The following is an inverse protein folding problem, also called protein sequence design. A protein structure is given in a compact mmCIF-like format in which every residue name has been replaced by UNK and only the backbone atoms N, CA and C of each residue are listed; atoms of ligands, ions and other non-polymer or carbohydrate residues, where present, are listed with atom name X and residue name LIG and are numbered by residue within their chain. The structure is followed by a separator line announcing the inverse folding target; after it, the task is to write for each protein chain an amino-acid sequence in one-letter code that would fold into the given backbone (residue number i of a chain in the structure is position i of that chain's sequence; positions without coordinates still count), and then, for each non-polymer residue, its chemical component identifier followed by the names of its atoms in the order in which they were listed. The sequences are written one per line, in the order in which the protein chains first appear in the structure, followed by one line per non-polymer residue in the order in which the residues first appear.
data_IF_926785696081
#
_entry.id   IF_926785696081
#
_cell.length_a   1.000
_cell.length_b   1.000
_cell.length_c   1.000
_cell.angle_alpha   90.00
_cell.angle_beta   90.00
_cell.angle_gamma   90.00
#
_symmetry.space_group_name_H-M   'P 1'
#
loop_
_entity.id
_entity.type
_entity.pdbx_description
1 polymer ?
#
# COMPACT_ATOMS: atom_id res chain seq x y z
N UNK A 1 3.59 13.38 9.80
CA UNK A 1 4.68 12.97 8.60
C UNK A 1 4.00 12.64 7.13
N UNK A 2 4.03 13.41 6.41
CA UNK A 2 3.36 12.63 5.22
C UNK A 2 3.99 11.75 4.79
N UNK A 3 2.80 10.53 4.74
CA UNK A 3 2.96 9.60 4.01
C UNK A 3 1.86 9.64 2.45
N UNK A 4 2.84 10.62 2.20
CA UNK A 4 2.32 11.25 0.70
C UNK A 4 3.62 11.51 0.13
N UNK A 5 4.36 10.30 -0.40
CA UNK A 5 5.06 10.23 -1.38
C UNK A 5 5.14 8.75 -2.16
N UNK A 6 3.57 9.11 -2.83
CA UNK A 6 3.46 8.19 -3.84
C UNK A 6 4.02 9.18 -4.99
N UNK A 7 5.30 9.74 -5.32
CA UNK A 7 5.78 10.04 -5.99
C UNK A 7 5.69 9.27 -7.56
N UNK A 8 5.28 9.90 -8.71
CA UNK A 8 4.74 9.54 -9.60
C UNK A 8 6.25 9.48 -10.39
N UNK A 9 7.22 8.10 -10.41
CA UNK A 9 8.44 7.39 -10.56
C UNK A 9 7.65 6.39 -11.93
N UNK A 10 8.21 7.25 -12.80
CA UNK A 10 8.33 6.73 -14.24
C UNK A 10 9.82 6.13 -14.48
N UNK A 11 9.34 4.55 -15.03
CA UNK A 11 10.93 3.57 -15.48
C UNK A 11 10.86 4.19 -16.47
N UNK A 12 12.30 4.32 -16.83
CA UNK A 12 12.33 3.93 -18.59
C UNK A 12 13.87 3.04 -18.20
N UNK A 13 13.94 1.89 -19.45
CA UNK A 13 14.97 0.88 -19.40
C UNK A 13 15.21 1.22 -20.81
N UNK A 14 16.31 0.82 -20.97
CA UNK A 14 17.88 0.54 -21.92
C UNK A 14 17.67 -0.90 -21.81
N UNK A 15 17.68 -1.39 -21.08
CA UNK A 15 17.56 -2.83 -20.58
C UNK A 15 16.45 -4.04 -21.40
N UNK A 16 17.26 -5.09 -22.11
CA UNK A 16 16.26 -5.73 -23.17
C UNK A 16 15.56 -7.05 -22.46
N UNK A 17 16.16 -7.06 -21.36
CA UNK A 17 15.27 -8.44 -20.31
C UNK A 17 14.29 -8.33 -20.08
N UNK A 18 13.54 -9.53 -20.19
CA UNK A 18 12.06 -9.63 -19.69
C UNK A 18 11.87 -9.47 -18.39
N UNK A 19 12.73 -9.10 -17.82
CA UNK A 19 12.95 -8.11 -15.80
C UNK A 19 12.24 -6.88 -16.20
N UNK A 20 13.18 -6.37 -16.71
CA UNK A 20 13.42 -4.76 -17.57
C UNK A 20 11.88 -4.54 -17.96
N UNK A 21 11.27 -5.22 -18.85
CA UNK A 21 10.42 -5.08 -19.54
C UNK A 21 9.40 -5.21 -18.49
N UNK A 22 8.95 -5.78 -18.31
CA UNK A 22 7.89 -6.37 -17.15
C UNK A 22 8.10 -5.29 -15.77
N UNK A 23 9.04 -4.67 -15.26
CA UNK A 23 9.02 -4.14 -14.70
C UNK A 23 8.73 -2.45 -14.71
N UNK A 24 9.12 -2.18 -16.13
CA UNK A 24 8.19 -1.18 -16.14
C UNK A 24 6.96 -1.05 -16.70
N UNK A 25 6.55 -1.77 -17.46
CA UNK A 25 5.09 -2.05 -17.61
C UNK A 25 4.57 -2.35 -16.06
N UNK A 26 4.87 -3.22 -15.10
CA UNK A 26 4.32 -3.00 -13.56
C UNK A 26 4.29 -2.05 -13.12
N UNK A 27 5.26 -0.85 -13.19
CA UNK A 27 5.21 0.22 -12.27
C UNK A 27 4.67 1.58 -13.33
N UNK A 28 4.76 1.35 -14.46
CA UNK A 28 4.00 2.82 -15.55
C UNK A 28 2.99 2.54 -16.06
N UNK A 29 2.68 1.30 -15.69
CA UNK A 29 0.81 1.00 -16.53
C UNK A 29 0.24 0.26 -15.53
N UNK A 30 0.81 -0.85 -14.95
CA UNK A 30 0.11 -1.67 -13.77
C UNK A 30 -0.57 -0.90 -12.09
N UNK A 31 0.18 -0.30 -11.87
CA UNK A 31 0.44 0.69 -10.51
C UNK A 31 -0.35 1.59 -10.22
N UNK A 32 0.16 2.70 -11.65
CA UNK A 32 -0.94 3.96 -11.17
C UNK A 32 -2.08 4.12 -11.20
N UNK A 33 -2.89 3.15 -11.77
CA UNK A 33 -4.38 3.17 -11.39
C UNK A 33 -4.83 2.97 -9.86
N UNK A 34 -3.64 1.91 -9.38
CA UNK A 34 -3.69 1.59 -7.84
C UNK A 34 -3.82 2.63 -6.87
N UNK A 35 -2.69 3.31 -7.28
CA UNK A 35 -1.91 4.61 -6.46
C UNK A 35 -3.12 5.27 -5.82
N UNK A 36 -3.97 6.08 -6.83
CA UNK A 36 -5.36 6.78 -6.38
C UNK A 36 -5.56 6.09 -5.27
N UNK A 37 -6.41 4.86 -5.57
CA UNK A 37 -7.65 4.14 -4.32
C UNK A 37 -6.87 4.04 -3.06
N UNK A 38 -5.21 3.64 -3.11
CA UNK A 38 -4.48 3.36 -2.03
C UNK A 38 -4.25 5.15 -1.08
N UNK A 39 -4.05 5.99 -1.70
CA UNK A 39 -3.74 7.06 -1.44
C UNK A 39 -5.35 7.54 -0.69
N UNK A 40 -6.43 8.08 -1.62
CA UNK A 40 -7.76 7.82 -1.19
C UNK A 40 -7.82 7.40 -0.02
N UNK A 41 -8.01 6.26 0.45
CA UNK A 41 -8.03 5.41 1.21
C UNK A 41 -7.25 5.77 2.95
N UNK A 42 -5.89 5.75 2.43
CA UNK A 42 -5.22 6.69 3.58
C UNK A 42 -5.58 7.53 3.61
N UNK A 43 -5.67 8.90 2.75
CA UNK A 43 -6.42 10.14 3.24
C UNK A 43 -7.40 10.12 4.14
N UNK A 44 -8.35 9.42 4.05
CA UNK A 44 -9.58 9.42 4.53
C UNK A 44 -9.35 9.34 5.98
N UNK A 45 -8.43 7.74 6.33
CA UNK A 45 -7.71 7.23 7.18
C UNK A 45 -7.38 7.96 8.29
N UNK A 46 -6.11 9.28 7.83
CA UNK A 46 -5.44 10.87 7.99
C UNK A 46 -6.88 11.12 8.82
N UNK A 47 -7.99 11.78 7.85
CA UNK A 47 -8.65 12.87 8.13
C UNK A 47 -9.44 12.62 9.69
N UNK A 48 -9.54 11.46 10.44
CA UNK A 48 -9.95 11.16 11.59
C UNK A 48 -9.07 10.56 12.81
N UNK A 49 -7.73 10.18 12.31
CA UNK A 49 -6.73 9.74 13.03
C UNK A 49 -5.53 10.74 13.70
N UNK A 50 -4.52 10.66 14.40
CA UNK A 50 -3.34 11.09 15.21
C UNK A 50 -3.80 12.55 15.25
N UNK A 51 -3.56 13.24 14.82
CA UNK A 51 -3.73 15.21 15.07
C UNK A 51 -4.81 15.52 14.84
N UNK A 52 -5.37 15.03 13.97
CA UNK A 52 -7.03 15.09 13.77
C UNK A 52 -8.46 13.93 14.18
N UNK A 53 -7.98 13.25 15.23
CA UNK A 53 -8.99 12.33 15.68
C UNK A 53 -9.38 13.25 16.50
N UNK A 54 -10.60 13.22 17.14
CA UNK A 54 -11.93 13.96 17.77
C UNK A 54 -12.68 12.69 18.74
N UNK A 55 -13.19 11.89 18.27
CA UNK A 55 -13.58 11.05 18.83
C UNK A 55 -13.97 9.21 18.35
N UNK A 56 -13.94 8.15 19.21
CA UNK A 56 -14.38 7.25 18.57
C UNK A 56 -15.08 6.69 17.82
N UNK A 57 -16.39 7.55 17.85
CA UNK A 57 -17.52 7.71 16.65
C UNK A 57 -17.19 7.87 15.39
N UNK A 58 -16.61 9.17 15.01
CA UNK A 58 -16.23 9.39 14.28
C UNK A 58 -15.40 8.75 13.48
N UNK A 59 -14.30 8.15 13.94
CA UNK A 59 -13.05 7.47 13.46
C UNK A 59 -13.99 6.35 13.07
N UNK A 60 -14.92 5.58 13.85
CA UNK A 60 -15.64 4.45 13.29
C UNK A 60 -16.31 4.44 12.25
N UNK A 61 -16.99 5.54 11.90
CA UNK A 61 -17.78 5.62 11.38
C UNK A 61 -17.18 6.05 9.30
N UNK A 62 -15.80 6.93 9.62
CA UNK A 62 -14.93 6.60 8.80
C UNK A 62 -14.15 5.37 8.30
N UNK A 63 -13.98 4.41 8.91
CA UNK A 63 -13.07 3.51 8.37
C UNK A 63 -14.73 2.46 8.06
N UNK A 64 -15.61 1.96 8.51
CA UNK A 64 -16.43 1.74 7.86
C UNK A 64 -17.13 1.79 6.48
N UNK A 65 -17.10 3.71 6.87
CA UNK A 65 -18.12 4.23 5.16
C UNK A 65 -17.30 4.48 4.10
N UNK A 66 -15.88 4.21 4.49
CA UNK A 66 -14.71 4.73 3.54
C UNK A 66 -13.57 3.95 3.42
N UNK A 67 -13.16 3.98 4.49
CA UNK A 67 -11.07 3.41 4.28
C UNK A 67 -11.26 1.95 4.40
N UNK A 68 -12.50 0.94 4.93
CA UNK A 68 -12.21 -0.64 4.47
C UNK A 68 -12.77 -0.61 3.26
N UNK A 69 -13.97 0.11 3.18
CA UNK A 69 -14.20 -0.42 1.41
C UNK A 69 -13.37 -0.07 0.15
N UNK A 70 -12.53 1.03 0.62
CA UNK A 70 -11.74 1.48 -0.53
C UNK A 70 -10.24 0.68 -0.48
N UNK A 71 -9.94 0.71 1.06
CA UNK A 71 -8.90 -0.37 1.00
C UNK A 71 -9.04 -1.85 0.37
N UNK A 72 -10.24 -2.18 0.46
CA UNK A 72 -10.86 -3.55 0.30
C UNK A 72 -10.39 -3.52 -1.17
N UNK A 73 -10.85 -2.42 -2.25
CA UNK A 73 -11.14 -2.56 -3.49
C UNK A 73 -9.67 -2.37 -3.92
N UNK A 74 -8.54 -1.56 -3.32
CA UNK A 74 -7.15 -1.40 -3.66
C UNK A 74 -6.33 -3.15 -3.25
N UNK A 75 -6.57 -3.56 -2.49
CA UNK A 75 -6.10 -4.93 -2.20
C UNK A 75 -6.45 -5.67 -2.98
N UNK A 76 -7.67 -5.77 -3.66
CA UNK A 76 -8.36 -7.17 -4.52
C UNK A 76 -7.49 -6.69 -5.81
N UNK A 77 -7.49 -5.15 -6.48
CA UNK A 77 -6.97 -4.83 -7.45
C UNK A 77 -5.24 -5.08 -7.37
N UNK A 78 -4.87 -4.79 -6.22
CA UNK A 78 -3.52 -5.28 -6.04
C UNK A 78 -3.02 -6.68 -6.36
N UNK A 79 -3.97 -7.90 -5.56
CA UNK A 79 -3.70 -8.95 -6.12
C UNK A 79 -3.91 -9.54 -7.09
N UNK A 80 -4.85 -8.58 -8.44
CA UNK A 80 -5.22 -9.34 -9.52
C UNK A 80 -3.75 -8.88 -10.32
N UNK A 81 -2.91 -8.20 -9.82
CA UNK A 81 -1.68 -7.94 -11.17
C UNK A 81 -0.80 -9.33 -10.62
N UNK A 82 -0.42 -9.90 -11.89
CA UNK A 82 0.19 -11.00 -12.16
C UNK A 82 1.40 -10.66 -13.09
N UNK A 83 2.69 -9.88 -12.30
CA UNK A 83 3.95 -9.96 -12.68
C UNK A 83 4.50 -11.15 -13.63
N UNK A 84 5.39 -10.84 -14.74
CA UNK A 84 5.69 -11.78 -15.39
C UNK A 84 6.37 -12.51 -15.38
N UNK A 85 7.50 -12.07 -14.58
CA UNK A 85 9.35 -12.53 -14.32
C UNK A 85 8.92 -12.78 -12.78
N UNK A 86 9.86 -14.09 -12.36
CA UNK A 86 10.12 -14.71 -10.73
C UNK A 86 10.12 -13.86 -10.01
N UNK A 87 11.18 -12.92 -10.13
CA UNK A 87 11.58 -11.77 -9.37
C UNK A 87 11.04 -10.82 -9.24
N UNK A 88 10.39 -10.21 -10.13
CA UNK A 88 8.93 -9.31 -10.05
C UNK A 88 8.03 -9.81 -9.20
N UNK A 89 7.47 -10.91 -9.52
CA UNK A 89 6.32 -11.69 -8.39
C UNK A 89 6.46 -11.83 -6.85
N UNK A 90 7.76 -12.23 -6.56
CA UNK A 90 8.54 -11.87 -5.42
C UNK A 90 8.37 -11.15 -4.67
N UNK A 91 8.99 -9.67 -5.34
CA UNK A 91 9.02 -8.36 -5.10
C UNK A 91 7.37 -7.77 -4.54
N UNK A 92 6.58 -8.16 -5.34
CA UNK A 92 5.02 -8.09 -5.83
C UNK A 92 4.14 -8.69 -4.43
N UNK A 93 4.27 -10.00 -4.24
CA UNK A 93 4.11 -10.73 -2.62
C UNK A 93 4.45 -9.91 -1.51
N UNK A 94 5.63 -9.41 -1.45
CA UNK A 94 5.59 -8.44 -0.66
C UNK A 94 4.67 -7.28 -0.20
N UNK A 95 4.15 -6.38 -1.18
CA UNK A 95 3.21 -5.49 -1.18
C UNK A 95 1.66 -6.37 -0.85
N UNK A 96 1.46 -6.87 -1.49
CA UNK A 96 0.50 -8.33 -1.46
C UNK A 96 0.32 -8.09 0.14
N UNK A 97 1.28 -8.75 1.00
CA UNK A 97 1.24 -8.81 2.12
C UNK A 97 1.52 -7.84 3.19
N UNK A 98 1.93 -6.85 2.44
CA UNK A 98 1.67 -5.45 3.40
C UNK A 98 0.66 -4.58 3.41
N UNK A 99 -0.04 -5.11 2.43
CA UNK A 99 -1.31 -3.85 2.20
C UNK A 99 -2.30 -4.82 2.85
N UNK A 100 -2.27 -6.36 2.70
CA UNK A 100 -3.30 -6.99 3.61
C UNK A 100 -3.17 -7.06 5.02
N UNK A 101 -1.82 -6.96 5.57
CA UNK A 101 -1.61 -6.68 7.13
C UNK A 101 -2.69 -5.12 7.17
N UNK A 102 -2.19 -4.09 6.64
CA UNK A 102 -3.17 -2.71 6.93
C UNK A 102 -4.44 -2.76 6.34
N UNK A 103 -5.02 -3.33 5.65
CA UNK A 103 -6.57 -3.92 5.58
C UNK A 103 -6.48 -4.76 7.15
N UNK A 104 -6.26 -5.34 7.45
CA UNK A 104 -6.93 -6.58 8.45
C UNK A 104 -6.54 -5.46 9.74
N UNK A 105 -5.68 -4.46 9.58
CA UNK A 105 -5.85 -3.70 10.69
C UNK A 105 -6.36 -2.51 11.06
N UNK A 106 -6.99 -2.12 9.34
CA UNK A 106 -8.01 -1.17 9.62
C UNK A 106 -9.54 -2.17 10.35
N UNK A 107 -9.76 -3.31 9.32
CA UNK A 107 -10.76 -4.04 9.67
C UNK A 107 -10.99 -4.04 11.60
N UNK A 108 -10.08 -4.53 12.04
CA UNK A 108 -9.44 -4.84 13.68
C UNK A 108 -10.14 -3.78 13.98
N UNK A 109 -9.41 -2.29 13.86
CA UNK A 109 -9.47 -1.11 14.53
C UNK A 109 -10.87 -0.63 14.59
N UNK A 110 -11.63 -1.11 13.46
CA UNK A 110 -13.18 -0.58 14.00
C UNK A 110 -13.68 -1.69 14.79
N UNK A 111 -13.36 -3.10 14.49
CA UNK A 111 -14.03 -3.97 15.91
C UNK A 111 -13.65 -3.87 17.39
N UNK A 112 -12.32 -3.36 16.89
CA UNK A 112 -11.84 -2.23 18.74
C UNK A 112 -12.62 -1.49 18.85
N UNK A 113 -12.89 -0.27 18.20
CA UNK A 113 -14.00 0.95 18.26
C UNK A 113 -15.15 0.11 18.78
N UNK A 114 -15.50 -0.38 18.00
CA UNK A 114 -17.27 -1.10 18.44
C UNK A 114 -17.06 -1.50 19.76
N UNK A 115 -16.44 -2.36 20.19
CA UNK A 115 -16.22 -3.60 21.30
C UNK A 115 -15.48 -2.68 22.70
N UNK A 116 -15.11 -1.26 22.10
CA UNK A 116 -14.33 -0.35 23.32
C UNK A 116 -13.26 -1.29 23.81
N UNK A 117 -12.59 -2.04 22.97
CA UNK A 117 -11.90 -2.96 23.41
C UNK A 117 -9.92 -2.12 22.91
N UNK A 118 -9.52 -1.63 23.80
CA UNK A 118 -7.84 -1.24 23.78
C UNK A 118 -6.68 -2.12 23.62
N UNK A 119 -7.56 -3.61 24.06
CA UNK A 119 -6.04 -4.61 23.56
C UNK A 119 -6.23 -4.53 21.64
N UNK A 120 -7.31 -5.44 21.14
CA UNK A 120 -7.91 -5.23 19.71
C UNK A 120 -7.02 -3.89 19.18
N UNK A 121 -7.34 -2.48 19.94
CA UNK A 121 -6.77 -1.29 19.19
C UNK A 121 -5.07 -1.43 19.18
N UNK A 122 -4.84 -1.84 20.62
CA UNK A 122 -2.86 -1.85 20.48
C UNK A 122 -2.44 -3.00 19.03
N UNK A 123 -3.37 -4.08 19.30
CA UNK A 123 -3.11 -5.24 17.93
C UNK A 123 -3.13 -4.48 16.46
N UNK A 124 -4.52 -3.32 16.38
CA UNK A 124 -4.68 -2.98 15.27
C UNK A 124 -3.30 -2.29 14.66
N UNK A 125 -2.90 -1.15 15.50
CA UNK A 125 -1.69 -0.37 15.92
C UNK A 125 -0.39 -1.01 15.37
N UNK A 126 0.19 -2.63 15.99
CA UNK A 126 1.11 -3.02 15.81
C UNK A 126 0.97 -3.52 13.80
N UNK A 127 -0.20 -4.01 13.55
CA UNK A 127 -0.60 -4.75 12.41
C UNK A 127 -0.05 -3.56 11.25
N UNK A 128 -0.74 -2.35 11.51
CA UNK A 128 -0.50 -1.14 11.10
C UNK A 128 0.74 -0.65 10.80
N UNK A 129 1.88 -1.10 12.00
CA UNK A 129 3.04 -0.82 11.63
C UNK A 129 3.90 -2.06 10.77
N UNK A 130 3.76 -2.87 10.74
CA UNK A 130 4.11 -4.09 10.04
C UNK A 130 3.77 -4.14 8.56
N UNK A 131 2.48 -2.64 8.45
CA UNK A 131 2.50 -3.15 6.91
C UNK A 131 3.06 -1.94 6.55
N UNK A 132 2.77 -1.10 7.10
CA UNK A 132 4.03 0.36 6.82
C UNK A 132 5.42 -0.31 6.63
N UNK A 133 6.09 -1.46 7.72
CA UNK A 133 7.25 -1.64 7.44
C UNK A 133 7.99 -2.44 6.26
N UNK A 134 6.50 -3.52 5.94
CA UNK A 134 6.37 -4.36 4.55
C UNK A 134 6.48 -2.98 2.91
N UNK A 135 5.51 -2.27 2.96
CA UNK A 135 5.34 -1.20 2.11
C UNK A 135 7.10 -0.87 2.07
N UNK A 136 7.64 -0.15 3.13
CA UNK A 136 9.21 0.41 3.02
C UNK A 136 10.19 -0.82 2.22
N UNK A 137 9.83 -2.35 2.48
CA UNK A 137 10.66 -3.22 2.20
C UNK A 137 10.24 -3.26 0.72
N UNK A 138 9.20 -3.50 0.11
CA UNK A 138 8.94 -3.33 -0.96
C UNK A 138 9.22 -2.51 -2.12
N UNK A 139 9.43 -1.18 -1.45
CA UNK A 139 9.98 -0.15 -1.93
C UNK A 139 11.65 -0.23 -2.06
N UNK A 140 12.47 -1.25 -1.62
CA UNK A 140 13.39 -0.94 -1.79
C UNK A 140 14.26 -2.33 -2.38
N UNK A 141 13.06 -3.39 -2.25
CA UNK A 141 13.48 -4.38 -3.28
C UNK A 141 12.80 -3.96 -4.77
N UNK A 142 11.94 -3.34 -4.97
CA UNK A 142 11.75 -2.68 -6.32
C UNK A 142 12.38 -1.38 -6.58
N UNK A 143 13.54 -1.20 -5.88
CA UNK A 143 14.80 -0.04 -6.62
C UNK A 143 15.73 -1.03 -6.68
N UNK A 144 15.77 -1.96 -5.84
CA UNK A 144 17.06 -2.70 -6.29
C UNK A 144 17.28 -3.67 -7.33
N UNK A 145 15.40 -4.22 -7.41
CA UNK A 145 15.44 -4.72 -8.98
C UNK A 145 15.59 -3.82 -10.37
N UNK A 146 15.28 -2.43 -10.60
CA UNK A 146 15.51 -2.09 -11.22
C UNK A 146 17.03 -1.72 -11.31
N UNK A 147 18.01 -1.80 -10.62
CA UNK A 147 18.81 -0.85 -10.38
C UNK A 147 19.94 -2.45 -11.23
N UNK A 148 19.14 -3.48 -10.57
CA UNK A 148 20.13 -4.84 -11.08
C UNK A 148 19.87 -5.00 -12.52
N UNK A 149 18.73 -4.02 -13.15
CA UNK A 149 18.16 -4.29 -14.61
C UNK A 149 18.66 -3.45 -15.60
N UNK A 150 19.42 -2.44 -15.36
CA UNK A 150 19.47 -0.82 -15.57
C UNK A 150 18.38 -0.49 -15.87
N UNK A 151 17.39 -0.34 -14.99
CA UNK A 151 16.39 0.27 -15.27
C UNK A 151 16.11 1.43 -14.37
N UNK A 152 15.90 2.97 -14.90
CA UNK A 152 16.26 3.88 -14.27
C UNK A 152 14.80 5.23 -14.22
N UNK A 153 14.67 5.57 -12.52
CA UNK A 153 13.43 5.95 -12.61
C UNK A 153 13.29 7.15 -12.96
N UNK A 154 12.93 8.23 -14.00
CA UNK A 154 12.43 9.53 -13.93
C UNK A 154 11.17 10.06 -12.96
N UNK A 155 12.26 11.40 -12.07
CA UNK A 155 10.93 12.30 -12.12
C UNK A 155 10.09 13.06 -13.27
N UNK A 156 8.93 13.30 -13.22
CA UNK A 156 8.16 14.12 -13.49
C UNK A 156 8.07 15.65 -12.50
#
# INVERSE_FOLDING_TARGET
MSIGFLLALFLVGCGQSEVSKDLVDYINNKLPELAKVETDAVRDYESVSGKNFKNDEIMYNKLQDSVIPKYRDFVGKLEAIKPATKELQAVHEIYIQAANKQYSAFVQMSDALEKQDAGLLAQANDKLAEGRKGIRQWQTEIEALAKKNNVTFQQK
#
